data_IF_861807693191
#
_entry.id   IF_861807693191
#
_cell.length_a   1.000
_cell.length_b   1.000
_cell.length_c   1.000
_cell.angle_alpha   90.00
_cell.angle_beta   90.00
_cell.angle_gamma   90.00
#
_symmetry.space_group_name_H-M   'P 1'
#
loop_
_entity.id
_entity.type
_entity.pdbx_description
1 polymer ?
#
# COMPACT_ATOMS: atom_id res chain seq x y z
N UNK A 1 -36.85 17.75 -37.98
CA UNK A 1 -36.98 16.23 -37.61
C UNK A 1 -35.39 15.19 -37.27
N UNK A 2 -34.91 16.23 -35.95
CA UNK A 2 -35.07 15.32 -34.63
C UNK A 2 -34.80 13.62 -34.96
N UNK A 3 -33.78 13.11 -34.69
CA UNK A 3 -33.80 12.20 -33.58
C UNK A 3 -31.99 11.93 -33.26
N UNK A 4 -31.97 12.44 -32.10
CA UNK A 4 -30.96 12.09 -31.42
C UNK A 4 -30.98 10.32 -30.69
N UNK A 5 -30.20 9.59 -30.76
CA UNK A 5 -29.68 8.09 -30.56
C UNK A 5 -28.75 8.64 -29.88
N UNK A 6 -28.98 8.53 -28.36
CA UNK A 6 -27.88 7.93 -27.08
C UNK A 6 -26.82 7.17 -27.43
N UNK A 7 -25.30 7.61 -27.05
CA UNK A 7 -24.43 6.88 -27.37
C UNK A 7 -23.62 6.60 -25.54
N UNK A 8 -24.56 5.76 -25.16
CA UNK A 8 -24.65 5.25 -24.08
C UNK A 8 -23.56 3.74 -23.61
N UNK A 9 -22.01 3.67 -23.59
CA UNK A 9 -21.48 2.80 -23.19
C UNK A 9 -20.38 3.58 -22.45
N UNK A 10 -20.07 3.29 -21.14
CA UNK A 10 -19.29 2.39 -20.50
C UNK A 10 -17.59 2.80 -20.66
N UNK A 11 -17.08 3.72 -19.83
CA UNK A 11 -15.68 3.68 -19.15
C UNK A 11 -15.48 3.79 -17.80
N UNK A 12 -17.03 3.15 -17.19
CA UNK A 12 -16.29 3.80 -15.63
C UNK A 12 -15.02 2.26 -15.15
N UNK A 13 -13.85 2.51 -15.34
CA UNK A 13 -13.03 2.23 -14.23
C UNK A 13 -11.56 2.54 -14.30
N UNK A 14 -11.96 3.93 -13.69
CA UNK A 14 -9.99 4.67 -13.55
C UNK A 14 -10.41 4.44 -12.06
N UNK A 15 -10.21 3.28 -11.92
CA UNK A 15 -9.36 2.47 -10.46
C UNK A 15 -8.31 3.16 -10.24
N UNK A 16 -8.70 4.62 -9.78
CA UNK A 16 -7.18 5.82 -9.37
C UNK A 16 -7.56 5.32 -7.93
N UNK A 17 -6.91 4.10 -7.65
CA UNK A 17 -6.57 4.17 -5.92
C UNK A 17 -4.57 4.25 -6.07
N UNK A 18 -4.99 5.45 -5.81
CA UNK A 18 -3.93 6.97 -5.53
C UNK A 18 -2.61 5.85 -4.15
N UNK A 19 -3.06 4.71 -3.84
CA UNK A 19 -2.23 3.97 -2.81
C UNK A 19 -1.77 2.85 -3.21
N UNK A 20 -0.29 2.79 -3.87
CA UNK A 20 0.09 1.16 -3.97
C UNK A 20 0.32 0.14 -2.84
N UNK A 21 -0.23 -0.96 -2.86
CA UNK A 21 -0.08 -1.90 -2.05
C UNK A 21 1.34 -2.63 -1.88
N UNK A 22 2.15 -2.25 -1.10
CA UNK A 22 3.45 -2.72 -1.06
C UNK A 22 3.45 -3.93 -0.01
N UNK A 23 3.49 -5.26 -0.35
CA UNK A 23 3.83 -6.47 1.10
C UNK A 23 5.10 -6.51 0.89
N UNK A 24 5.90 -6.77 1.91
CA UNK A 24 7.02 -6.65 2.90
C UNK A 24 7.00 -8.69 3.66
N UNK A 25 8.30 -9.03 3.23
CA UNK A 25 8.79 -10.20 4.09
C UNK A 25 8.80 -10.12 5.33
N UNK A 26 9.12 -11.16 5.96
CA UNK A 26 9.73 -10.77 7.46
C UNK A 26 11.01 -10.38 7.31
N UNK A 27 11.35 -10.21 6.65
CA UNK A 27 12.87 -8.99 6.65
C UNK A 27 12.70 -7.84 5.94
N UNK A 28 11.45 -7.46 5.83
CA UNK A 28 11.52 -6.47 5.26
C UNK A 28 12.26 -6.33 3.62
N UNK A 29 11.79 -7.36 2.84
CA UNK A 29 11.97 -7.37 1.23
C UNK A 29 10.78 -7.33 1.06
N UNK A 30 10.82 -6.46 -0.22
CA UNK A 30 9.27 -6.65 -1.18
C UNK A 30 9.06 -7.55 -2.02
N UNK A 31 8.15 -8.32 -1.37
CA UNK A 31 7.43 -9.48 -2.01
C UNK A 31 6.49 -9.12 -3.29
N UNK A 32 5.85 -8.17 -3.64
CA UNK A 32 4.72 -7.68 -3.72
C UNK A 32 4.31 -6.28 -3.49
N UNK A 33 4.36 -5.45 -5.32
CA UNK A 33 4.10 -4.06 -5.30
C UNK A 33 3.03 -3.95 -6.57
N UNK A 34 1.62 -3.36 -6.20
CA UNK A 34 0.49 -3.11 -6.88
C UNK A 34 -0.29 -2.52 -6.86
N UNK A 35 -1.00 -1.58 -7.87
CA UNK A 35 -2.49 -0.80 -7.54
C UNK A 35 -3.36 -1.04 -7.48
N UNK A 36 -3.39 -2.82 -7.00
CA UNK A 36 -4.81 -3.76 -6.45
C UNK A 36 -4.84 -4.03 -5.31
N UNK A 37 -5.69 -4.46 -4.31
CA UNK A 37 -5.47 -4.75 -2.94
C UNK A 37 -4.79 -6.29 -3.21
N UNK A 38 -4.26 -7.04 -2.76
CA UNK A 38 -3.24 -8.29 -2.97
C UNK A 38 -4.17 -9.26 -1.97
N UNK A 39 -4.76 -8.24 -1.17
CA UNK A 39 -5.70 -9.24 -0.07
C UNK A 39 -6.92 -8.89 0.27
N UNK A 40 -8.09 -9.94 0.71
CA UNK A 40 -9.28 -9.06 0.97
C UNK A 40 -9.24 -8.50 1.77
N UNK A 41 -9.63 -7.00 1.82
CA UNK A 41 -9.91 -6.03 2.64
C UNK A 41 -11.23 -5.83 3.51
N UNK A 42 -11.90 -7.13 3.29
CA UNK A 42 -13.15 -7.34 4.73
C UNK A 42 -12.67 -7.43 5.98
N UNK A 43 -11.74 -8.29 6.07
CA UNK A 43 -10.83 -8.94 6.95
C UNK A 43 -9.66 -7.78 7.78
N UNK A 44 -9.15 -8.12 8.82
CA UNK A 44 -7.63 -7.42 9.35
C UNK A 44 -6.63 -7.64 8.65
N UNK A 45 -5.76 -6.93 8.09
CA UNK A 45 -5.04 -6.77 7.63
C UNK A 45 -3.72 -8.19 8.00
N UNK A 46 -3.49 -8.01 9.65
CA UNK A 46 -2.57 -8.99 10.01
C UNK A 46 -2.77 -10.28 10.15
N UNK A 47 -4.48 -10.68 9.20
CA UNK A 47 -4.50 -11.95 9.74
C UNK A 47 -4.43 -12.04 7.88
N UNK A 48 -4.93 -11.29 7.18
CA UNK A 48 -5.53 -12.09 5.91
C UNK A 48 -3.69 -11.89 5.10
N UNK A 49 -2.75 -10.44 5.39
CA UNK A 49 -1.45 -10.63 5.04
C UNK A 49 -0.77 -12.14 5.35
N UNK A 50 -0.59 -12.13 6.31
CA UNK A 50 0.23 -13.40 6.62
C UNK A 50 -0.53 -14.70 6.27
N UNK A 51 -1.81 -14.87 6.06
CA UNK A 51 -2.47 -16.11 5.25
C UNK A 51 -1.99 -16.04 3.78
N UNK A 52 -2.08 -15.02 3.10
CA UNK A 52 -1.48 -15.36 1.62
C UNK A 52 -0.19 -15.18 1.40
N UNK A 53 0.52 -14.25 1.90
CA UNK A 53 2.23 -14.44 1.90
C UNK A 53 3.10 -14.67 2.83
N UNK A 54 2.70 -15.41 4.25
CA UNK A 54 3.62 -16.02 5.16
C UNK A 54 3.70 -15.51 6.28
N UNK A 55 4.17 -16.14 7.28
CA UNK A 55 4.26 -15.36 8.56
C UNK A 55 5.53 -14.53 8.57
N UNK A 56 5.25 -13.58 9.38
CA UNK A 56 5.70 -12.18 9.28
C UNK A 56 5.58 -11.08 8.11
N UNK A 57 4.93 -11.58 6.71
CA UNK A 57 4.57 -10.47 5.59
C UNK A 57 3.58 -9.18 6.52
N UNK A 58 3.82 -8.15 6.00
CA UNK A 58 3.08 -7.40 6.25
C UNK A 58 2.54 -6.25 5.27
N UNK A 59 1.80 -5.37 5.11
CA UNK A 59 1.18 -4.77 3.96
C UNK A 59 1.49 -3.34 4.24
N UNK A 60 2.18 -2.21 3.77
CA UNK A 60 2.18 -1.04 3.51
C UNK A 60 1.46 -0.12 2.46
N UNK A 61 0.83 1.01 2.96
CA UNK A 61 0.05 1.72 1.95
C UNK A 61 0.91 2.88 1.35
N UNK A 62 1.64 3.47 0.25
CA UNK A 62 1.98 4.05 -0.41
C UNK A 62 1.48 4.86 -0.92
N UNK A 63 1.62 6.54 -1.18
CA UNK A 63 1.57 7.22 -2.12
C UNK A 63 2.54 6.88 -3.07
N UNK A 64 2.74 6.27 -4.06
CA UNK A 64 3.68 6.24 -5.23
C UNK A 64 2.94 6.65 -5.87
N UNK A 65 4.24 6.68 -7.54
CA UNK A 65 3.92 7.17 -8.72
C UNK A 65 2.90 6.28 -8.99
N UNK A 66 2.55 6.92 -10.14
CA UNK A 66 1.28 6.59 -11.14
C UNK A 66 1.16 4.82 -11.44
N UNK A 67 1.61 4.56 -11.92
CA UNK A 67 2.10 3.23 -11.95
C UNK A 67 2.62 2.15 -11.27
N UNK A 68 2.78 2.56 -9.78
CA UNK A 68 2.78 1.70 -9.00
C UNK A 68 4.05 0.43 -9.19
N UNK A 69 5.09 1.77 -9.56
CA UNK A 69 6.67 0.84 -9.75
C UNK A 69 6.53 -0.57 -10.74
N UNK A 70 7.82 -1.21 -11.28
CA UNK A 70 7.94 -2.45 -11.90
C UNK A 70 7.71 -3.27 -11.25
N UNK A 71 7.07 -4.29 -11.84
CA UNK A 71 6.99 -5.55 -10.93
C UNK A 71 8.13 -6.51 -10.38
N UNK A 72 8.47 -6.23 -8.82
CA UNK A 72 9.88 -7.04 -8.56
C UNK A 72 9.55 -8.43 -8.85
N UNK A 73 10.69 -8.70 -9.56
CA UNK A 73 11.09 -10.11 -10.26
C UNK A 73 12.13 -10.72 -9.32
N UNK A 74 10.91 -11.57 -8.11
CA UNK A 74 11.93 -12.13 -6.89
C UNK A 74 13.00 -12.79 -7.46
N UNK A 75 13.32 -13.36 -9.18
CA UNK A 75 13.99 -14.12 -8.81
C UNK A 75 15.25 -13.29 -9.88
N UNK A 76 15.35 -11.94 -9.84
CA UNK A 76 16.24 -11.44 -10.72
C UNK A 76 16.81 -10.32 -9.45
N UNK A 77 16.17 -9.48 -8.67
CA UNK A 77 16.01 -8.66 -7.63
C UNK A 77 16.29 -9.03 -6.48
N UNK A 78 17.63 -10.46 -6.66
CA UNK A 78 18.33 -10.03 -5.63
C UNK A 78 18.88 -9.16 -4.64
N UNK A 79 18.86 -8.17 -5.34
CA UNK A 79 19.08 -6.45 -4.41
C UNK A 79 18.03 -5.65 -4.07
N UNK A 80 17.69 -5.88 -2.45
CA UNK A 80 16.42 -5.41 -2.14
C UNK A 80 15.70 -3.89 -2.37
N UNK A 81 14.94 -3.98 -3.15
CA UNK A 81 14.35 -2.22 -4.12
C UNK A 81 14.49 -1.82 -2.44
N UNK A 82 14.72 -0.54 -2.85
CA UNK A 82 14.84 0.50 -1.69
C UNK A 82 13.07 1.23 -1.95
N UNK A 83 12.42 0.93 -0.94
CA UNK A 83 11.13 1.72 -1.00
C UNK A 83 11.59 3.08 -1.03
N UNK A 84 11.38 4.03 -1.70
CA UNK A 84 11.49 5.44 -1.67
C UNK A 84 10.24 5.89 -0.53
N UNK A 85 10.80 5.72 1.27
CA UNK A 85 10.29 7.21 1.88
C UNK A 85 10.51 8.64 1.36
N UNK A 86 9.40 9.10 1.30
CA UNK A 86 9.51 10.60 0.89
C UNK A 86 9.92 11.12 2.55
N UNK A 87 11.06 11.65 2.31
CA UNK A 87 11.84 12.07 3.63
C UNK A 87 11.08 13.76 3.29
N UNK A 88 10.05 13.98 4.22
CA UNK A 88 9.92 15.70 4.17
C UNK A 88 8.50 15.28 4.87
N UNK A 89 7.67 14.63 4.63
CA UNK A 89 6.06 14.58 5.90
C UNK A 89 6.84 14.18 7.07
N UNK A 90 7.66 15.24 7.91
CA UNK A 90 7.64 14.91 9.31
C UNK A 90 6.30 14.82 10.00
N UNK A 91 5.32 13.54 9.79
CA UNK A 91 4.59 12.96 10.99
C UNK A 91 5.10 13.58 12.41
N UNK A 92 4.97 14.30 13.58
CA UNK A 92 5.56 14.97 14.69
C UNK A 92 4.85 13.60 15.52
N UNK A 93 6.00 12.29 15.43
CA UNK A 93 5.82 11.19 16.82
C UNK A 93 5.42 12.32 17.80
N UNK A 94 4.06 12.46 18.05
CA UNK A 94 3.62 12.99 19.62
C UNK A 94 4.53 12.35 20.77
N UNK A 95 5.48 13.32 21.28
CA UNK A 95 5.85 13.14 22.09
C UNK A 95 5.28 12.41 23.20
N UNK A 96 5.53 11.20 23.59
CA UNK A 96 5.08 10.26 24.76
C UNK A 96 5.12 11.43 25.97
N UNK A 97 4.28 11.84 26.34
CA UNK A 97 4.06 13.22 27.60
C UNK A 97 4.75 12.51 28.52
N UNK A 98 6.04 12.78 29.17
CA UNK A 98 6.54 12.40 30.66
C UNK A 98 5.31 11.94 31.64
N UNK A 99 5.26 11.07 32.00
CA UNK A 99 4.25 10.77 33.06
C UNK A 99 4.64 12.05 34.27
N UNK A 100 3.54 12.69 34.59
CA UNK A 100 3.66 13.83 35.62
C UNK A 100 3.94 12.64 36.85
N UNK A 101 4.77 13.30 37.49
CA UNK A 101 5.37 12.85 39.22
C UNK A 101 4.33 13.61 39.98
N UNK A 102 2.99 12.34 39.92
CA UNK A 102 2.30 13.28 41.81
C UNK A 102 3.10 13.62 42.63
N UNK A 103 2.69 14.88 42.96
CA UNK A 103 3.22 15.37 44.22
C UNK A 103 2.29 15.02 45.33
N UNK A 104 3.53 14.58 46.24
CA UNK A 104 3.03 14.34 47.69
C UNK A 104 2.54 15.87 48.47
#
# INVERSE_FOLDING_TARGET
MTKSVLLLATLLATGAQAACYTVLGPRGEVLLQSSTPPVDMSGQLHQTVPQRFGPGATMVFGIADPDCGPPVDAYYDGAPTPVAYRDGLAQPVRAVRAPRRDRE
#
